data_IF_367083955811
#
_entry.id   IF_367083955811
#
_cell.length_a   1.000
_cell.length_b   1.000
_cell.length_c   1.000
_cell.angle_alpha   90.00
_cell.angle_beta   90.00
_cell.angle_gamma   90.00
#
_symmetry.space_group_name_H-M   'P 1'
#
loop_
_entity.id
_entity.type
_entity.pdbx_description
1 polymer ?
#
# COMPACT_ATOMS: atom_id res chain seq x y z
N UNK A 1 -20.73 -14.08 -4.67
CA UNK A 1 -21.22 -12.18 -4.39
C UNK A 1 -21.85 -11.81 -5.64
N UNK A 2 -21.08 -11.84 -7.03
CA UNK A 2 -21.40 -11.41 -8.37
C UNK A 2 -23.08 -12.06 -8.48
N UNK A 3 -23.51 -13.22 -7.96
CA UNK A 3 -24.65 -14.02 -8.52
C UNK A 3 -25.92 -12.85 -7.50
N UNK A 4 -25.16 -12.76 -6.16
CA UNK A 4 -26.21 -11.83 -5.00
C UNK A 4 -26.26 -10.60 -5.81
N UNK A 5 -25.44 -9.78 -6.04
CA UNK A 5 -25.43 -8.77 -6.77
C UNK A 5 -26.49 -8.56 -7.74
N UNK A 6 -26.01 -9.15 -9.06
CA UNK A 6 -27.07 -9.11 -9.96
C UNK A 6 -28.58 -9.81 -9.46
N UNK A 7 -29.02 -10.46 -8.90
CA UNK A 7 -30.38 -10.48 -8.07
C UNK A 7 -30.53 -9.32 -7.61
N UNK A 8 -29.74 -9.19 -6.39
CA UNK A 8 -30.22 -7.46 -6.13
C UNK A 8 -30.47 -6.57 -6.81
N UNK A 9 -29.35 -6.40 -7.97
CA UNK A 9 -29.43 -5.26 -9.08
C UNK A 9 -31.24 -5.19 -9.73
N UNK A 10 -31.23 -6.86 -9.98
CA UNK A 10 -32.56 -7.10 -10.71
C UNK A 10 -34.18 -6.89 -9.82
N UNK A 11 -33.72 -6.97 -8.50
CA UNK A 11 -34.92 -6.94 -7.29
C UNK A 11 -35.54 -5.44 -7.37
N UNK A 12 -36.52 -5.22 -7.02
CA UNK A 12 -37.13 -4.04 -7.06
C UNK A 12 -37.30 -3.18 -7.99
N UNK A 13 -36.19 -2.83 -9.17
CA UNK A 13 -36.19 -2.37 -10.31
C UNK A 13 -34.98 -1.24 -9.81
N UNK A 14 -34.16 -1.85 -9.09
CA UNK A 14 -33.04 -1.12 -8.66
C UNK A 14 -32.04 -0.95 -10.03
N UNK A 15 -31.99 -1.64 -11.22
CA UNK A 15 -31.10 -1.15 -12.37
C UNK A 15 -32.07 0.15 -12.97
N UNK A 16 -33.05 0.29 -12.24
CA UNK A 16 -33.64 1.74 -13.16
C UNK A 16 -33.31 2.65 -12.21
N UNK A 17 -33.87 2.61 -10.85
CA UNK A 17 -33.43 3.46 -10.33
C UNK A 17 -31.82 3.70 -9.61
N UNK A 18 -30.70 3.01 -10.33
CA UNK A 18 -29.49 3.47 -10.23
C UNK A 18 -28.95 3.94 -11.92
N UNK A 19 -30.11 4.41 -12.62
CA UNK A 19 -30.19 5.09 -14.12
C UNK A 19 -28.99 6.17 -13.97
N UNK A 20 -27.78 6.20 -14.56
CA UNK A 20 -26.53 7.52 -14.62
C UNK A 20 -27.43 8.66 -15.32
N UNK A 21 -28.61 8.21 -16.13
CA UNK A 21 -29.42 9.68 -16.80
C UNK A 21 -30.12 10.60 -15.76
N UNK A 22 -30.27 9.78 -14.72
CA UNK A 22 -31.41 11.04 -13.46
C UNK A 22 -30.42 11.49 -13.02
N UNK A 23 -30.73 12.89 -12.86
CA UNK A 23 -30.64 14.11 -12.10
C UNK A 23 -30.23 13.83 -10.61
N UNK A 24 -30.82 12.55 -10.33
CA UNK A 24 -30.90 12.62 -8.68
C UNK A 24 -29.50 11.94 -8.47
N UNK A 25 -28.77 12.43 -7.92
CA UNK A 25 -27.67 12.03 -7.56
C UNK A 25 -27.68 10.99 -6.51
N UNK A 26 -27.64 9.08 -7.45
CA UNK A 26 -27.65 8.06 -6.80
C UNK A 26 -25.81 8.10 -6.10
N UNK A 27 -25.79 7.69 -4.64
CA UNK A 27 -24.53 7.41 -4.50
C UNK A 27 -23.49 5.98 -5.38
N UNK A 28 -24.29 5.58 -5.80
CA UNK A 28 -23.64 4.18 -6.73
C UNK A 28 -23.91 4.61 -8.40
N UNK A 29 -22.15 5.11 -8.58
CA UNK A 29 -22.11 5.25 -9.79
C UNK A 29 -21.44 3.71 -10.81
N UNK A 30 -22.41 3.67 -12.24
CA UNK A 30 -21.41 2.59 -13.20
C UNK A 30 -21.83 1.51 -12.21
N UNK A 31 -22.80 0.93 -12.31
CA UNK A 31 -23.37 -0.45 -11.20
C UNK A 31 -22.86 -1.45 -11.88
N UNK A 32 -22.70 -1.87 -13.20
CA UNK A 32 -22.78 -2.56 -13.80
C UNK A 32 -20.57 -2.85 -14.10
N UNK A 33 -19.97 -2.11 -13.63
CA UNK A 33 -18.36 -1.83 -13.82
C UNK A 33 -18.30 -2.50 -11.63
N UNK A 34 -19.63 -2.34 -10.55
CA UNK A 34 -19.46 -2.73 -9.47
C UNK A 34 -19.61 -4.15 -9.34
N UNK A 35 -20.64 -4.33 -10.20
CA UNK A 35 -21.09 -6.29 -10.41
C UNK A 35 -19.82 -6.74 -11.03
N UNK A 36 -19.09 -6.43 -11.89
CA UNK A 36 -18.18 -6.92 -12.69
C UNK A 36 -16.55 -6.45 -12.07
N UNK A 37 -16.06 -5.58 -12.51
CA UNK A 37 -14.85 -5.31 -12.03
C UNK A 37 -14.30 -4.90 -10.44
N UNK A 38 -15.01 -4.10 -10.05
CA UNK A 38 -15.05 -3.84 -8.48
C UNK A 38 -14.98 -5.65 -7.60
N UNK A 39 -15.96 -6.59 -8.39
CA UNK A 39 -16.06 -7.54 -7.49
C UNK A 39 -15.25 -8.69 -7.91
N UNK A 40 -14.36 -8.67 -9.44
CA UNK A 40 -13.66 -9.84 -9.56
C UNK A 40 -11.94 -8.78 -8.77
N UNK A 41 -11.96 -8.03 -8.73
CA UNK A 41 -11.05 -7.29 -7.72
C UNK A 41 -10.91 -7.04 -6.58
N UNK A 42 -11.94 -7.33 -5.79
CA UNK A 42 -11.91 -7.59 -4.57
C UNK A 42 -12.11 -8.95 -4.40
N UNK A 43 -12.60 -9.75 -5.13
CA UNK A 43 -12.61 -11.51 -4.58
C UNK A 43 -10.86 -11.66 -5.07
N UNK A 44 -10.25 -11.60 -6.05
CA UNK A 44 -8.95 -11.59 -6.60
C UNK A 44 -7.99 -11.10 -4.92
N UNK A 45 -8.27 -9.77 -4.37
CA UNK A 45 -7.47 -9.23 -3.47
C UNK A 45 -7.71 -9.73 -2.28
N UNK A 46 -8.83 -10.16 -1.52
CA UNK A 46 -9.20 -10.88 -0.72
C UNK A 46 -8.69 -12.37 -0.57
N UNK A 47 -8.50 -13.13 -1.43
CA UNK A 47 -8.27 -14.64 -1.72
C UNK A 47 -6.51 -13.97 -1.62
N UNK A 48 -5.34 -13.48 -2.14
CA UNK A 48 -3.93 -13.14 -2.18
C UNK A 48 -3.90 -12.71 -0.50
N UNK A 49 -4.66 -12.02 -0.13
CA UNK A 49 -4.18 -11.47 1.09
C UNK A 49 -4.41 -12.38 2.49
N UNK A 50 -5.95 -13.45 1.75
CA UNK A 50 -5.43 -14.77 3.08
C UNK A 50 -4.45 -16.01 2.27
N UNK A 51 -4.32 -16.04 1.80
CA UNK A 51 -3.49 -16.78 1.34
C UNK A 51 -1.51 -16.23 2.27
N UNK A 52 -1.39 -15.12 1.46
CA UNK A 52 -0.28 -14.62 1.93
C UNK A 52 -0.77 -14.31 3.68
N UNK A 53 -1.69 -14.16 4.55
CA UNK A 53 -1.34 -14.24 6.04
C UNK A 53 -1.19 -15.88 6.38
N UNK A 54 -2.07 -16.74 5.87
CA UNK A 54 -2.05 -17.89 5.84
C UNK A 54 -0.53 -18.54 5.73
N UNK A 55 0.07 -18.41 4.55
CA UNK A 55 1.64 -18.30 4.47
C UNK A 55 2.61 -17.85 5.57
N UNK A 56 2.45 -16.37 5.55
CA UNK A 56 2.82 -15.73 6.87
C UNK A 56 2.35 -16.30 8.63
N UNK A 57 1.73 -16.75 8.81
CA UNK A 57 1.69 -17.75 10.07
C UNK A 57 2.20 -18.75 10.02
N UNK A 58 2.16 -19.46 8.69
CA UNK A 58 2.77 -20.99 8.53
C UNK A 58 4.08 -20.64 8.72
N UNK A 59 4.74 -20.12 8.11
CA UNK A 59 5.85 -19.18 7.44
C UNK A 59 6.88 -18.89 9.38
N UNK A 60 6.18 -17.78 10.02
CA UNK A 60 6.60 -17.78 11.40
C UNK A 60 6.43 -18.98 12.51
N UNK A 61 5.71 -19.47 12.31
CA UNK A 61 5.21 -21.03 13.74
C UNK A 61 6.19 -21.93 13.36
N UNK A 62 7.01 -22.10 11.96
CA UNK A 62 7.57 -23.29 11.97
C UNK A 62 9.33 -22.88 11.97
N UNK A 63 10.20 -21.72 11.69
CA UNK A 63 10.82 -21.12 11.76
C UNK A 63 11.03 -20.04 13.44
N UNK A 64 9.93 -19.76 13.82
CA UNK A 64 10.15 -19.60 15.17
C UNK A 64 10.67 -20.29 16.29
N UNK A 65 10.29 -21.54 16.07
CA UNK A 65 10.40 -22.64 16.98
C UNK A 65 12.11 -23.47 16.49
N UNK A 66 12.04 -23.50 14.98
CA UNK A 66 13.53 -23.31 15.03
C UNK A 66 14.63 -22.59 15.70
N UNK A 67 14.46 -21.15 15.22
CA UNK A 67 15.04 -20.22 16.13
C UNK A 67 15.34 -20.65 17.35
N UNK A 68 14.00 -21.11 18.14
CA UNK A 68 13.88 -20.63 19.65
C UNK A 68 14.91 -21.86 20.60
N UNK A 69 15.01 -22.98 19.33
CA UNK A 69 15.59 -23.85 19.60
C UNK A 69 16.97 -24.14 19.58
N UNK A 70 17.54 -22.89 18.88
CA UNK A 70 18.99 -22.87 18.25
C UNK A 70 19.50 -21.77 19.47
N UNK A 71 18.52 -20.55 19.63
CA UNK A 71 19.18 -19.40 20.24
C UNK A 71 18.11 -18.42 21.00
N UNK A 72 17.71 -18.63 22.31
CA UNK A 72 16.56 -17.57 22.69
C UNK A 72 17.36 -16.22 22.76
N UNK A 73 18.27 -16.13 22.92
CA UNK A 73 18.90 -14.81 22.92
C UNK A 73 18.71 -14.38 21.25
N UNK A 74 18.92 -15.03 20.09
CA UNK A 74 18.58 -14.28 18.68
C UNK A 74 17.14 -14.53 18.49
N UNK A 75 16.05 -15.09 19.13
CA UNK A 75 14.40 -14.96 19.03
C UNK A 75 13.87 -13.71 19.51
N UNK A 76 14.49 -12.95 20.97
CA UNK A 76 14.23 -12.37 21.58
C UNK A 76 14.52 -10.63 21.10
N UNK A 77 15.90 -10.94 20.49
CA UNK A 77 16.54 -10.08 19.68
C UNK A 77 16.17 -9.67 18.51
N UNK A 78 15.47 -10.67 17.36
CA UNK A 78 14.51 -10.12 16.32
C UNK A 78 12.78 -9.81 16.68
N UNK A 79 12.69 -9.98 17.72
CA UNK A 79 10.82 -9.15 18.24
C UNK A 79 11.70 -7.54 18.53
N UNK A 80 12.72 -7.14 19.42
CA UNK A 80 13.29 -6.46 19.27
C UNK A 80 13.38 -5.19 18.22
N UNK A 81 14.15 -6.15 17.01
CA UNK A 81 14.71 -5.65 15.59
C UNK A 81 13.36 -5.22 14.90
N UNK A 82 12.40 -6.31 14.93
CA UNK A 82 10.99 -6.25 13.98
C UNK A 82 9.84 -4.95 14.81
N UNK A 83 10.25 -4.66 16.09
CA UNK A 83 9.67 -3.67 16.66
C UNK A 83 10.14 -2.45 16.16
N UNK A 84 11.61 -2.12 16.44
CA UNK A 84 12.06 -1.12 16.07
C UNK A 84 12.10 -0.78 15.02
N UNK A 85 12.04 -1.58 13.58
CA UNK A 85 11.93 -1.25 12.14
C UNK A 85 10.51 -1.26 11.91
N UNK A 86 9.57 -1.57 12.47
CA UNK A 86 8.25 -1.26 12.21
C UNK A 86 8.03 0.55 12.94
N UNK A 87 8.29 0.42 13.97
CA UNK A 87 8.50 2.01 14.25
C UNK A 87 8.68 2.73 13.72
N UNK A 88 10.22 2.93 13.06
CA UNK A 88 10.75 3.78 12.17
C UNK A 88 9.48 3.63 10.66
N UNK A 89 9.40 2.57 10.22
CA UNK A 89 8.76 2.84 9.03
C UNK A 89 7.28 3.75 9.41
N UNK A 90 6.52 2.99 10.38
CA UNK A 90 5.03 3.45 11.25
C UNK A 90 5.47 5.46 11.16
N UNK A 91 6.25 5.91 11.96
CA UNK A 91 6.51 7.09 12.05
C UNK A 91 6.77 7.69 10.33
N UNK A 92 8.15 7.58 9.70
CA UNK A 92 8.19 8.29 8.44
C UNK A 92 7.00 8.05 6.99
N UNK A 93 6.47 6.82 7.34
CA UNK A 93 4.95 6.20 6.53
C UNK A 93 3.88 7.28 6.81
N UNK A 94 3.56 8.06 8.27
CA UNK A 94 2.59 9.32 8.52
C UNK A 94 2.80 10.45 7.63
N UNK A 95 4.20 10.98 7.10
CA UNK A 95 4.04 12.28 6.08
C UNK A 95 3.82 11.35 4.78
N UNK A 96 3.87 10.19 4.44
CA UNK A 96 4.05 9.67 3.07
C UNK A 96 2.23 9.84 2.95
N UNK A 97 1.44 9.46 4.16
CA UNK A 97 0.41 9.33 3.95
C UNK A 97 -0.66 10.76 3.37
N UNK A 98 -0.09 11.77 4.27
CA UNK A 98 -0.57 12.81 3.99
C UNK A 98 -0.63 13.25 2.39
N UNK A 99 0.90 13.37 1.89
CA UNK A 99 1.23 13.59 0.46
C UNK A 99 0.48 13.01 -0.56
N UNK A 100 -0.19 11.65 -0.44
CA UNK A 100 -0.86 11.01 -1.18
C UNK A 100 -2.03 11.52 -0.92
N UNK A 101 -2.90 11.85 0.05
CA UNK A 101 -4.13 12.47 0.06
C UNK A 101 -4.19 14.02 -0.27
N UNK A 102 -2.91 14.79 0.03
CA UNK A 102 -3.18 15.78 -0.99
C UNK A 102 -3.10 15.62 -2.02
N UNK A 103 -2.42 15.03 -2.65
CA UNK A 103 -2.16 14.37 -4.80
C UNK A 103 -3.17 13.98 -5.14
N UNK A 104 -4.52 13.41 -4.60
CA UNK A 104 -5.42 12.90 -4.91
C UNK A 104 -6.51 14.27 -4.62
N UNK A 105 -5.94 15.43 -3.68
CA UNK A 105 -6.83 16.67 -4.06
C UNK A 105 -6.85 17.25 -4.97
N UNK A 106 -5.37 17.53 -5.06
CA UNK A 106 -5.07 18.09 -6.05
C UNK A 106 -5.10 17.55 -7.80
N UNK A 107 -5.18 16.41 -7.75
CA UNK A 107 -5.57 16.30 -9.38
C UNK A 107 -7.24 16.12 -8.99
N UNK A 108 -7.72 16.18 -8.46
CA UNK A 108 -9.39 16.33 -8.23
C UNK A 108 -9.69 17.85 -8.87
N UNK A 109 -8.50 18.54 -8.30
CA UNK A 109 -8.65 19.96 -8.43
C UNK A 109 -8.91 20.73 -9.98
N UNK A 110 -7.45 20.14 -10.21
CA UNK A 110 -7.44 19.27 -11.55
C UNK A 110 -8.33 19.44 -12.66
N UNK A 111 -8.49 17.72 -12.53
CA UNK A 111 -9.55 17.68 -13.08
C UNK A 111 -11.03 18.55 -13.32
N UNK A 112 -11.34 19.15 -11.96
CA UNK A 112 -12.21 19.71 -11.94
C UNK A 112 -12.45 20.96 -12.59
N UNK A 113 -11.40 21.72 -13.11
CA UNK A 113 -10.90 22.75 -13.69
C UNK A 113 -11.19 22.49 -15.20
N UNK A 114 -10.30 21.33 -15.81
CA UNK A 114 -10.73 20.62 -16.96
C UNK A 114 -12.22 20.50 -17.49
N UNK A 115 -12.98 20.28 -16.62
CA UNK A 115 -14.82 19.72 -16.53
C UNK A 115 -15.10 21.07 -16.64
N UNK A 116 -14.75 22.24 -15.70
CA UNK A 116 -15.31 23.25 -15.91
C UNK A 116 -15.22 24.04 -17.37
N UNK A 117 -13.93 23.89 -17.88
CA UNK A 117 -13.70 24.59 -18.98
C UNK A 117 -14.75 23.85 -20.18
N UNK A 118 -14.85 22.36 -20.51
CA UNK A 118 -15.46 21.56 -21.56
C UNK A 118 -17.08 22.20 -21.32
N UNK A 119 -17.78 22.29 -19.77
CA UNK A 119 -18.93 22.54 -19.15
C UNK A 119 -19.61 24.07 -19.96
N UNK A 120 -18.27 24.71 -19.77
CA UNK A 120 -18.68 26.44 -19.63
C UNK A 120 -18.18 26.65 -21.51
N UNK A 121 -18.29 25.77 -22.20
CA UNK A 121 -17.18 26.46 -23.42
C UNK A 121 -17.50 27.00 -24.24
N UNK A 122 -19.11 27.47 -24.31
CA UNK A 122 -19.37 28.52 -25.40
C UNK A 122 -19.68 29.39 -24.82
N UNK A 123 -19.66 30.09 -23.29
CA UNK A 123 -19.36 31.24 -22.90
C UNK A 123 -18.07 31.67 -22.51
N UNK A 124 -16.79 30.68 -22.69
CA UNK A 124 -15.54 31.03 -22.39
C UNK A 124 -14.78 31.55 -24.32
N UNK A 125 -15.41 30.56 -24.81
CA UNK A 125 -15.47 31.11 -26.40
C UNK A 125 -15.83 32.66 -26.98
N UNK A 126 -17.18 33.17 -26.25
CA UNK A 126 -18.32 34.37 -26.62
C UNK A 126 -17.66 35.22 -26.18
N UNK A 127 -16.78 35.17 -24.93
CA UNK A 127 -16.04 36.09 -23.99
C UNK A 127 -14.56 36.26 -24.54
N UNK A 128 -14.40 35.52 -24.97
CA UNK A 128 -12.66 35.37 -25.36
C UNK A 128 -11.75 35.32 -23.76
N UNK A 129 -11.89 34.32 -23.36
CA UNK A 129 -11.93 34.00 -21.82
C UNK A 129 -10.91 33.14 -21.64
N UNK A 130 -10.12 32.25 -22.92
CA UNK A 130 -8.92 31.65 -23.21
C UNK A 130 -7.80 31.60 -22.12
N UNK A 131 -7.62 32.75 -21.95
CA UNK A 131 -5.94 33.04 -21.15
C UNK A 131 -6.29 32.80 -19.80
N UNK A 132 -7.53 33.46 -18.85
CA UNK A 132 -7.60 33.56 -17.89
C UNK A 132 -8.21 31.74 -17.95
N UNK A 133 -8.40 31.39 -18.32
CA UNK A 133 -8.94 29.75 -17.99
C UNK A 133 -7.86 28.70 -17.87
N UNK A 134 -6.62 29.07 -19.12
CA UNK A 134 -5.20 28.31 -19.23
C UNK A 134 -4.75 29.01 -17.85
N UNK A 135 -4.69 29.89 -17.98
CA UNK A 135 -3.17 30.24 -16.59
C UNK A 135 -4.15 29.28 -15.01
N UNK A 136 -5.68 29.85 -15.20
CA UNK A 136 -5.73 29.19 -13.76
C UNK A 136 -5.89 27.09 -13.46
N UNK A 137 -5.44 26.52 -14.91
CA UNK A 137 -5.65 25.80 -15.07
C UNK A 137 -3.95 25.03 -15.23
N UNK A 138 -3.23 25.46 -15.76
CA UNK A 138 -1.90 25.62 -15.35
C UNK A 138 -1.39 26.17 -14.06
N UNK A 139 -1.65 26.50 -13.29
CA UNK A 139 -1.64 26.95 -11.72
C UNK A 139 -1.97 25.49 -11.00
N UNK A 140 -3.02 25.07 -11.38
CA UNK A 140 -3.38 24.13 -10.72
C UNK A 140 -2.67 22.49 -11.04
N UNK A 141 -2.37 22.56 -12.35
CA UNK A 141 -1.52 21.41 -12.76
C UNK A 141 0.18 21.79 -11.92
N UNK A 142 0.58 22.94 -11.92
CA UNK A 142 1.84 23.30 -11.21
C UNK A 142 2.01 23.11 -9.67
N UNK A 143 0.43 22.72 -9.14
CA UNK A 143 0.29 22.08 -7.67
C UNK A 143 0.29 20.62 -7.92
N UNK A 144 -0.33 20.34 -8.79
CA UNK A 144 -0.25 18.55 -8.85
C UNK A 144 1.62 18.30 -8.81
N UNK A 145 2.04 18.51 -9.90
CA UNK A 145 3.62 18.56 -10.20
C UNK A 145 4.50 19.02 -9.27
N UNK A 146 4.22 20.00 -8.25
CA UNK A 146 4.81 20.14 -6.87
C UNK A 146 4.70 19.07 -5.77
N UNK A 147 3.42 18.65 -5.80
CA UNK A 147 2.94 17.84 -4.67
C UNK A 147 3.31 16.49 -5.10
N UNK A 148 3.35 16.24 -6.39
CA UNK A 148 4.11 14.92 -6.99
C UNK A 148 5.28 14.60 -6.81
N UNK A 149 6.33 15.90 -6.95
CA UNK A 149 7.65 15.79 -6.85
C UNK A 149 8.03 15.17 -5.52
N UNK A 150 7.09 15.88 -4.58
CA UNK A 150 7.61 15.68 -3.43
C UNK A 150 7.03 14.19 -2.65
N UNK A 151 5.99 13.78 -3.25
CA UNK A 151 5.51 12.14 -3.39
C UNK A 151 6.76 11.36 -3.86
N UNK A 152 7.48 11.79 -4.82
CA UNK A 152 8.47 10.52 -5.09
C UNK A 152 9.50 10.83 -4.46
N UNK A 153 10.07 12.26 -3.80
CA UNK A 153 11.38 12.33 -2.94
C UNK A 153 10.78 11.18 -1.41
N UNK A 154 9.70 11.29 -0.65
CA UNK A 154 9.15 10.42 0.32
C UNK A 154 9.40 9.25 0.31
N UNK A 155 9.10 8.65 -1.10
CA UNK A 155 8.75 7.24 -1.67
C UNK A 155 10.31 6.98 -1.34
N UNK A 156 11.44 7.35 -1.87
CA UNK A 156 12.30 6.99 -2.08
C UNK A 156 12.94 6.77 -1.16
N UNK A 157 12.97 7.94 0.18
CA UNK A 157 13.60 7.94 1.61
C UNK A 157 12.70 6.51 1.91
N UNK A 158 11.63 6.20 1.86
CA UNK A 158 10.89 5.45 2.88
C UNK A 158 11.45 3.75 2.31
N UNK A 159 11.70 4.01 0.45
CA UNK A 159 12.17 2.53 -0.20
C UNK A 159 14.29 3.09 0.40
N UNK A 160 14.53 3.60 0.07
CA UNK A 160 15.90 3.63 1.07
C UNK A 160 15.81 3.09 2.12
N UNK A 161 15.23 3.52 3.25
CA UNK A 161 15.19 2.88 4.74
C UNK A 161 14.56 1.57 4.95
N UNK A 162 13.79 1.01 4.03
CA UNK A 162 13.14 -0.28 4.11
C UNK A 162 14.63 -0.99 3.46
N UNK A 163 14.63 -0.93 2.42
CA UNK A 163 15.89 -1.52 2.08
C UNK A 163 17.44 -1.69 3.04
N UNK A 164 17.11 -0.66 3.40
CA UNK A 164 18.55 -0.57 4.72
C UNK A 164 18.18 -1.28 6.08
N UNK A 165 17.06 -1.05 6.36
CA UNK A 165 16.52 -2.46 7.64
C UNK A 165 16.55 -3.11 6.75
N UNK A 166 15.90 -3.85 5.96
CA UNK A 166 16.55 -5.34 5.42
C UNK A 166 17.78 -5.75 5.15
N UNK A 167 18.63 -5.13 4.52
CA UNK A 167 19.91 -5.40 4.99
C UNK A 167 20.42 -5.62 6.29
N UNK A 168 20.41 -4.39 6.90
CA UNK A 168 20.87 -4.50 8.41
C UNK A 168 20.24 -5.95 9.34
N UNK A 169 18.79 -6.50 8.60
CA UNK A 169 18.49 -7.60 9.51
C UNK A 169 18.72 -8.55 8.86
N UNK A 170 19.10 -8.66 7.52
CA UNK A 170 20.20 -9.88 7.03
C UNK A 170 21.25 -10.05 8.07
N UNK A 171 22.20 -8.90 8.14
CA UNK A 171 23.66 -8.92 8.96
C UNK A 171 23.39 -9.37 10.35
N UNK A 172 22.46 -8.97 11.34
CA UNK A 172 21.92 -9.19 12.61
C UNK A 172 22.22 -10.33 13.24
N UNK A 173 21.39 -11.59 12.38
CA UNK A 173 21.67 -12.86 13.33
C UNK A 173 23.11 -13.42 13.16
N UNK A 174 23.90 -12.85 11.84
CA UNK A 174 25.44 -13.13 12.08
C UNK A 174 26.17 -12.54 12.76
N UNK A 175 25.83 -11.53 13.48
CA UNK A 175 26.79 -10.45 14.45
C UNK A 175 26.14 -11.30 15.84
N UNK A 176 25.55 -11.79 16.31
CA UNK A 176 24.97 -12.17 17.56
C UNK A 176 25.36 -13.48 17.39
N UNK A 177 25.06 -14.53 16.29
CA UNK A 177 25.34 -15.92 16.49
C UNK A 177 27.10 -16.23 16.39
N UNK A 178 28.04 -15.31 15.67
CA UNK A 178 29.02 -15.31 15.79
C UNK A 178 29.70 -15.90 17.18
N UNK A 179 29.79 -14.95 18.50
CA UNK A 179 30.50 -15.32 19.48
C UNK A 179 30.06 -16.66 19.94
N UNK A 180 28.88 -17.28 19.88
CA UNK A 180 28.14 -18.80 20.32
C UNK A 180 29.34 -19.63 19.38
N UNK A 181 29.66 -19.08 18.17
CA UNK A 181 30.60 -20.24 16.88
C UNK A 181 31.69 -19.87 17.18
N UNK A 182 32.17 -18.83 17.37
CA UNK A 182 33.72 -18.68 17.62
C UNK A 182 34.24 -19.40 19.30
N UNK A 183 33.07 -19.74 20.03
CA UNK A 183 33.32 -19.82 21.65
C UNK A 183 33.48 -21.86 21.83
N UNK A 184 32.73 -22.01 19.82
CA UNK A 184 32.39 -23.78 19.75
C UNK A 184 31.08 -24.15 20.75
N UNK A 185 30.48 -23.64 20.47
CA UNK A 185 29.25 -23.78 21.33
C UNK A 185 27.83 -24.09 20.45
N UNK A 186 27.90 -24.02 19.02
CA UNK A 186 27.15 -24.12 17.99
C UNK A 186 28.54 -24.03 16.52
N UNK A 187 27.20 -25.57 16.00
CA UNK A 187 28.44 -26.10 14.80
C UNK A 187 28.11 -25.01 13.90
N UNK A 188 28.56 -25.28 12.92
CA UNK A 188 28.71 -24.04 11.33
C UNK A 188 27.27 -24.46 10.64
N UNK A 189 26.94 -25.51 11.20
CA UNK A 189 25.30 -25.60 10.21
C UNK A 189 23.98 -25.24 11.18
N UNK A 190 24.20 -25.35 12.40
CA UNK A 190 23.15 -24.36 13.36
C UNK A 190 23.44 -23.00 12.97
N UNK A 191 24.84 -22.79 13.10
CA UNK A 191 25.02 -20.80 12.83
C UNK A 191 23.93 -20.40 11.50
N UNK A 192 23.89 -21.31 10.52
CA UNK A 192 23.47 -20.76 9.27
C UNK A 192 22.35 -21.30 9.48
N UNK A 193 21.41 -22.25 9.53
CA UNK A 193 20.14 -22.52 10.40
C UNK A 193 19.59 -21.84 10.71
N UNK A 194 20.38 -20.90 12.09
CA UNK A 194 19.60 -20.15 12.66
C UNK A 194 18.83 -18.45 11.61
N UNK A 195 20.53 -18.40 11.01
CA UNK A 195 20.43 -16.83 9.97
C UNK A 195 19.54 -17.22 9.19
N UNK A 196 19.20 -18.42 8.12
CA UNK A 196 18.09 -18.10 7.66
C UNK A 196 16.76 -18.49 8.30
N UNK A 197 16.26 -19.21 9.32
CA UNK A 197 15.41 -18.99 10.12
C UNK A 197 14.98 -17.69 10.71
N UNK A 198 15.89 -16.95 10.90
CA UNK A 198 15.72 -15.61 11.62
C UNK A 198 15.00 -14.85 10.16
N UNK A 199 15.82 -14.97 9.19
CA UNK A 199 15.17 -14.03 7.68
C UNK A 199 13.77 -14.70 7.43
N UNK A 200 13.60 -15.75 7.56
CA UNK A 200 11.93 -16.30 7.21
C UNK A 200 11.14 -15.60 8.24
N UNK A 201 11.22 -15.55 9.93
CA UNK A 201 10.59 -15.08 10.90
C UNK A 201 10.13 -13.66 9.97
N UNK A 202 11.75 -13.11 9.86
CA UNK A 202 11.51 -11.37 9.46
C UNK A 202 10.77 -11.50 8.40
N UNK A 203 10.87 -11.99 7.48
CA UNK A 203 10.14 -11.68 6.47
C UNK A 203 8.75 -11.98 6.16
N UNK A 204 8.38 -12.84 7.31
CA UNK A 204 6.71 -13.41 7.85
C UNK A 204 6.46 -12.24 8.79
N UNK A 205 7.24 -11.01 9.50
CA UNK A 205 6.64 -9.94 10.09
C UNK A 205 6.48 -8.97 9.32
N UNK A 206 7.22 -8.58 8.14
CA UNK A 206 6.82 -7.63 7.45
C UNK A 206 5.72 -7.90 6.13
N UNK A 207 5.31 -9.00 5.94
CA UNK A 207 3.76 -9.61 5.11
C UNK A 207 2.94 -8.38 4.94
#
# INVERSE_FOLDING_TARGET
>A
LSKSLVKDYMTNKAYYQLNPNDEEQTDVDNPDQRITDDTRAFTGQSLSFTLGIFDALLTFSLNILILWSISTTLTFSLFGYAAFATSILLIAGKNLVKIDFDQLRYEADFRYGLVHIRDNAESIAFYSGENPERSETERRLGEVVRNFNLLIIWRVIIDVMRRSINYAGNFFPYLIMAIPYFNGDIDYGRFIQASFAFGMVEGSLFF
#
